data_IF_194894723566
#
_entry.id   IF_194894723566
#
_cell.length_a   1.000
_cell.length_b   1.000
_cell.length_c   1.000
_cell.angle_alpha   90.00
_cell.angle_beta   90.00
_cell.angle_gamma   90.00
#
_symmetry.space_group_name_H-M   'P 1'
#
loop_
_entity.id
_entity.type
_entity.pdbx_description
1 polymer ?
2 polymer ?
3 non-polymer ?
4 non-polymer ?
5 non-polymer ?
6 water ?
#
# COMPACT_ATOMS: atom_id res chain seq x y z
N UNK A 2 1.04 -27.48 -9.70
CA UNK A 2 0.39 -26.33 -9.02
C UNK A 2 1.29 -25.80 -7.90
N UNK A 3 1.37 -24.48 -7.78
CA UNK A 3 2.30 -23.82 -6.86
C UNK A 3 1.61 -22.74 -6.04
N UNK A 4 1.67 -22.87 -4.72
CA UNK A 4 1.06 -21.89 -3.82
C UNK A 4 2.11 -20.86 -3.40
N UNK A 5 1.93 -19.61 -3.85
CA UNK A 5 2.89 -18.53 -3.62
C UNK A 5 2.32 -17.43 -2.72
N UNK A 6 3.00 -17.16 -1.61
CA UNK A 6 2.62 -16.06 -0.72
C UNK A 6 3.50 -14.85 -0.97
N UNK A 7 2.86 -13.70 -1.14
CA UNK A 7 3.53 -12.42 -1.09
C UNK A 7 3.36 -11.84 0.30
N UNK A 8 4.43 -11.80 1.08
CA UNK A 8 4.41 -11.24 2.42
C UNK A 8 5.41 -10.10 2.54
N UNK A 9 5.26 -9.27 3.56
CA UNK A 9 6.17 -8.15 3.84
C UNK A 9 5.41 -7.07 4.59
N UNK A 10 6.12 -6.16 5.24
CA UNK A 10 5.44 -5.05 5.93
C UNK A 10 4.79 -4.14 4.89
N UNK A 11 3.96 -3.21 5.35
CA UNK A 11 3.17 -2.38 4.46
C UNK A 11 4.05 -1.53 3.59
N UNK A 12 3.65 -1.36 2.34
CA UNK A 12 4.35 -0.50 1.36
C UNK A 12 5.70 -1.05 0.91
N UNK A 13 5.91 -2.35 1.05
CA UNK A 13 7.17 -2.97 0.63
C UNK A 13 7.14 -3.32 -0.85
N UNK A 14 5.96 -3.33 -1.44
CA UNK A 14 5.83 -3.48 -2.89
C UNK A 14 5.21 -4.79 -3.34
N UNK A 15 4.42 -5.43 -2.49
CA UNK A 15 3.82 -6.72 -2.81
C UNK A 15 2.82 -6.57 -3.96
N UNK A 16 1.89 -5.63 -3.82
CA UNK A 16 0.88 -5.41 -4.83
C UNK A 16 1.51 -5.02 -6.17
N UNK A 17 2.61 -4.27 -6.14
CA UNK A 17 3.32 -3.92 -7.37
C UNK A 17 3.85 -5.15 -8.07
N UNK A 18 4.33 -6.13 -7.31
CA UNK A 18 4.76 -7.38 -7.89
C UNK A 18 3.58 -8.14 -8.51
N UNK A 19 2.42 -8.09 -7.85
CA UNK A 19 1.23 -8.75 -8.36
C UNK A 19 0.85 -8.18 -9.73
N UNK A 20 0.91 -6.86 -9.85
CA UNK A 20 0.65 -6.19 -11.11
C UNK A 20 1.65 -6.62 -12.18
N UNK A 21 2.91 -6.78 -11.79
CA UNK A 21 3.91 -7.24 -12.74
C UNK A 21 3.57 -8.64 -13.25
N UNK A 22 3.04 -9.50 -12.39
CA UNK A 22 2.64 -10.83 -12.85
C UNK A 22 1.57 -10.76 -13.93
N UNK A 23 0.67 -9.79 -13.83
CA UNK A 23 -0.34 -9.57 -14.85
C UNK A 23 0.33 -9.08 -16.14
N UNK A 24 1.29 -8.16 -16.01
CA UNK A 24 1.97 -7.58 -17.17
C UNK A 24 2.76 -8.63 -17.93
N UNK A 25 3.48 -9.46 -17.19
CA UNK A 25 4.41 -10.42 -17.76
C UNK A 25 3.75 -11.74 -18.16
N UNK A 26 2.90 -12.27 -17.28
CA UNK A 26 2.36 -13.63 -17.45
C UNK A 26 0.85 -13.71 -17.68
N UNK A 27 0.16 -12.57 -17.71
CA UNK A 27 -1.19 -12.55 -18.26
C UNK A 27 -1.08 -11.78 -19.57
N UNK A 28 -1.74 -10.62 -19.70
CA UNK A 28 -1.89 -9.99 -21.02
C UNK A 28 -1.56 -8.48 -21.04
N UNK A 29 -0.81 -8.01 -20.04
CA UNK A 29 -0.69 -6.59 -19.80
C UNK A 29 -2.03 -6.00 -19.34
N UNK A 30 -2.03 -4.69 -19.18
CA UNK A 30 -3.25 -3.95 -18.93
C UNK A 30 -3.81 -3.48 -20.27
N UNK A 31 -5.12 -3.56 -20.42
CA UNK A 31 -5.79 -2.98 -21.58
C UNK A 31 -5.92 -1.49 -21.36
N UNK A 32 -6.29 -0.79 -22.42
CA UNK A 32 -6.53 0.64 -22.35
C UNK A 32 -7.65 0.94 -21.36
N UNK A 33 -8.76 0.21 -21.48
CA UNK A 33 -9.88 0.36 -20.53
C UNK A 33 -9.45 0.11 -19.08
N UNK A 34 -8.67 -0.93 -18.86
CA UNK A 34 -8.14 -1.20 -17.53
C UNK A 34 -7.23 -0.05 -17.05
N UNK A 35 -6.45 0.54 -17.96
CA UNK A 35 -5.64 1.71 -17.61
C UNK A 35 -6.49 2.94 -17.30
N UNK A 36 -7.55 3.15 -18.07
CA UNK A 36 -8.49 4.22 -17.81
C UNK A 36 -9.07 4.17 -16.39
N UNK A 37 -9.33 2.96 -15.90
CA UNK A 37 -9.83 2.78 -14.54
C UNK A 37 -8.85 3.24 -13.45
N UNK A 38 -7.57 3.39 -13.77
CA UNK A 38 -6.59 3.86 -12.79
C UNK A 38 -6.42 5.38 -12.77
N UNK A 39 -7.06 6.05 -13.72
CA UNK A 39 -6.91 7.50 -13.88
C UNK A 39 -7.28 8.21 -12.60
N UNK A 40 -8.43 7.87 -12.05
CA UNK A 40 -8.88 8.45 -10.80
C UNK A 40 -7.86 8.23 -9.68
N UNK A 41 -7.21 7.07 -9.66
CA UNK A 41 -6.24 6.73 -8.62
C UNK A 41 -4.94 7.53 -8.75
N UNK A 42 -4.50 7.73 -9.98
CA UNK A 42 -3.36 8.62 -10.22
C UNK A 42 -3.67 10.03 -9.72
N UNK A 43 -4.86 10.53 -9.99
CA UNK A 43 -5.18 11.89 -9.60
C UNK A 43 -5.27 12.01 -8.08
N UNK A 44 -5.87 11.01 -7.44
CA UNK A 44 -5.99 11.02 -5.99
C UNK A 44 -4.60 10.93 -5.40
N UNK A 45 -3.80 9.98 -5.86
CA UNK A 45 -2.42 9.86 -5.36
C UNK A 45 -1.69 11.20 -5.51
N UNK A 46 -1.91 11.90 -6.63
CA UNK A 46 -1.18 13.13 -6.95
C UNK A 46 -1.62 14.28 -6.06
N UNK A 47 -2.91 14.40 -5.87
CA UNK A 47 -3.49 15.39 -4.97
C UNK A 47 -3.13 15.14 -3.50
N UNK A 48 -3.29 13.91 -3.02
CA UNK A 48 -3.01 13.64 -1.60
C UNK A 48 -1.53 13.84 -1.28
N UNK A 49 -0.68 13.63 -2.27
CA UNK A 49 0.76 13.84 -2.10
C UNK A 49 1.07 15.31 -1.92
N UNK A 50 0.57 16.15 -2.82
CA UNK A 50 0.84 17.56 -2.72
C UNK A 50 0.21 18.15 -1.44
N UNK A 51 -0.92 17.60 -1.03
CA UNK A 51 -1.56 18.05 0.20
C UNK A 51 -0.72 17.67 1.42
N UNK A 52 -0.20 16.44 1.43
CA UNK A 52 0.60 15.95 2.55
C UNK A 52 1.80 16.87 2.79
N UNK A 53 2.43 17.27 1.69
CA UNK A 53 3.57 18.17 1.75
C UNK A 53 3.16 19.51 2.35
N UNK A 54 2.03 20.05 1.90
CA UNK A 54 1.59 21.36 2.36
C UNK A 54 1.19 21.36 3.84
N UNK A 55 0.58 20.29 4.32
CA UNK A 55 0.27 20.18 5.75
C UNK A 55 1.55 20.04 6.56
N UNK A 56 2.54 19.35 5.99
CA UNK A 56 3.83 19.19 6.65
C UNK A 56 4.50 20.56 6.85
N UNK A 57 4.40 21.43 5.85
CA UNK A 57 4.96 22.78 5.97
C UNK A 57 4.41 23.51 7.20
N UNK A 58 3.11 23.35 7.45
CA UNK A 58 2.46 23.94 8.61
C UNK A 58 2.98 23.40 9.93
N UNK A 59 3.15 22.09 10.01
CA UNK A 59 3.71 21.47 11.20
C UNK A 59 5.18 21.87 11.37
N UNK A 60 5.99 21.60 10.35
CA UNK A 60 7.44 21.89 10.41
C UNK A 60 7.83 23.39 10.37
N UNK A 61 6.85 24.27 10.14
CA UNK A 61 7.06 25.72 10.15
C UNK A 61 7.99 26.18 9.02
N UNK A 62 7.81 25.62 7.83
CA UNK A 62 8.53 26.06 6.63
C UNK A 62 7.64 27.03 5.85
N UNK A 63 8.16 28.23 5.57
CA UNK A 63 7.39 29.22 4.79
C UNK A 63 7.44 28.92 3.30
N UNK A 64 6.47 29.49 2.58
CA UNK A 64 6.46 29.45 1.12
C UNK A 64 7.55 30.35 0.60
N UNK A 65 8.15 29.96 -0.52
CA UNK A 65 9.09 30.81 -1.25
C UNK A 65 8.48 32.12 -1.74
N UNK A 66 7.16 32.11 -2.00
CA UNK A 66 6.43 33.32 -2.39
C UNK A 66 5.07 33.38 -1.68
N UNK A 67 4.61 34.59 -1.36
CA UNK A 67 3.35 34.78 -0.64
C UNK A 67 2.13 34.37 -1.46
N UNK A 68 2.18 34.55 -2.78
CA UNK A 68 1.05 34.23 -3.66
C UNK A 68 0.64 32.75 -3.63
N UNK A 69 1.55 31.89 -3.20
CA UNK A 69 1.27 30.46 -3.10
C UNK A 69 0.26 30.12 -2.00
N UNK A 70 0.16 30.99 -1.00
CA UNK A 70 -0.85 30.83 0.04
C UNK A 70 -2.25 30.75 -0.57
N UNK A 71 -2.50 31.55 -1.59
CA UNK A 71 -3.77 31.50 -2.31
C UNK A 71 -3.88 30.21 -3.12
N UNK A 72 -2.78 29.79 -3.73
CA UNK A 72 -2.77 28.50 -4.42
C UNK A 72 -3.04 27.34 -3.46
N UNK A 73 -2.57 27.46 -2.22
CA UNK A 73 -2.78 26.43 -1.21
C UNK A 73 -4.27 26.31 -0.89
N UNK A 74 -4.91 27.45 -0.65
CA UNK A 74 -6.33 27.45 -0.38
C UNK A 74 -7.10 26.77 -1.51
N UNK A 75 -6.77 27.16 -2.74
CA UNK A 75 -7.51 26.70 -3.91
C UNK A 75 -7.33 25.20 -4.14
N UNK A 76 -6.20 24.67 -3.68
CA UNK A 76 -5.93 23.25 -3.75
C UNK A 76 -7.01 22.51 -2.96
N UNK A 77 -7.24 22.95 -1.74
CA UNK A 77 -8.21 22.28 -0.89
C UNK A 77 -9.64 22.50 -1.39
N UNK A 78 -9.90 23.66 -1.96
CA UNK A 78 -11.21 23.93 -2.54
C UNK A 78 -11.52 22.94 -3.67
N UNK A 79 -10.54 22.63 -4.50
CA UNK A 79 -10.75 21.79 -5.66
C UNK A 79 -10.35 20.32 -5.45
N UNK A 80 -10.00 19.95 -4.21
CA UNK A 80 -9.43 18.62 -3.94
C UNK A 80 -10.35 17.46 -4.34
N UNK A 81 -11.65 17.63 -4.18
CA UNK A 81 -12.62 16.60 -4.57
C UNK A 81 -13.08 16.67 -6.02
N UNK A 82 -12.48 17.57 -6.79
CA UNK A 82 -12.93 17.84 -8.17
C UNK A 82 -12.53 16.73 -9.15
N UNK A 83 -11.54 15.92 -8.76
CA UNK A 83 -10.98 14.88 -9.63
C UNK A 83 -11.56 13.47 -9.41
N UNK A 84 -12.55 13.34 -8.51
CA UNK A 84 -13.11 12.03 -8.14
C UNK A 84 -13.88 11.32 -9.25
N UNK A 85 -14.35 12.09 -10.23
CA UNK A 85 -14.87 11.52 -11.47
C UNK A 85 -13.81 11.54 -12.59
N UNK A 86 -12.54 11.62 -12.21
CA UNK A 86 -11.43 11.41 -13.11
C UNK A 86 -11.13 12.55 -14.07
N UNK A 87 -11.38 13.79 -13.65
CA UNK A 87 -11.00 14.95 -14.47
C UNK A 87 -10.21 15.97 -13.65
N UNK A 88 -8.97 16.21 -14.05
CA UNK A 88 -8.17 17.28 -13.47
C UNK A 88 -8.38 18.55 -14.31
N UNK A 89 -9.10 19.52 -13.74
CA UNK A 89 -9.38 20.76 -14.45
C UNK A 89 -8.07 21.53 -14.63
N UNK A 90 -7.96 22.30 -15.71
CA UNK A 90 -6.74 23.09 -15.90
C UNK A 90 -6.48 24.04 -14.73
N UNK A 91 -7.54 24.49 -14.06
CA UNK A 91 -7.40 25.31 -12.88
C UNK A 91 -6.62 24.57 -11.80
N UNK A 92 -7.05 23.34 -11.51
CA UNK A 92 -6.38 22.50 -10.53
C UNK A 92 -4.96 22.16 -10.95
N UNK A 93 -4.77 21.82 -12.22
CA UNK A 93 -3.43 21.52 -12.73
C UNK A 93 -2.49 22.69 -12.47
N UNK A 94 -2.96 23.90 -12.75
CA UNK A 94 -2.15 25.12 -12.54
C UNK A 94 -1.77 25.31 -11.08
N UNK A 95 -2.74 25.13 -10.19
CA UNK A 95 -2.48 25.24 -8.76
C UNK A 95 -1.40 24.25 -8.34
N UNK A 96 -1.51 23.01 -8.80
CA UNK A 96 -0.56 21.99 -8.36
C UNK A 96 0.82 22.30 -8.93
N UNK A 97 0.90 22.68 -10.21
CA UNK A 97 2.15 23.12 -10.85
C UNK A 97 2.89 24.20 -10.06
N UNK A 98 2.17 25.26 -9.71
CA UNK A 98 2.78 26.41 -9.05
C UNK A 98 3.27 26.04 -7.66
N UNK A 99 2.48 25.25 -6.94
CA UNK A 99 2.87 24.77 -5.62
C UNK A 99 4.13 23.90 -5.67
N UNK A 100 4.16 22.96 -6.59
CA UNK A 100 5.28 22.03 -6.72
C UNK A 100 6.58 22.75 -7.12
N UNK A 101 6.48 23.77 -7.98
CA UNK A 101 7.65 24.56 -8.37
C UNK A 101 8.21 25.38 -7.19
N UNK A 102 7.39 25.72 -6.20
CA UNK A 102 7.83 26.60 -5.11
C UNK A 102 9.00 26.05 -4.28
N UNK A 103 9.98 26.92 -4.01
CA UNK A 103 11.18 26.58 -3.24
C UNK A 103 10.89 26.07 -1.84
N UNK A 104 9.87 26.64 -1.20
CA UNK A 104 9.46 26.20 0.13
C UNK A 104 8.90 24.79 0.10
N UNK A 105 8.01 24.53 -0.85
CA UNK A 105 7.44 23.20 -1.04
C UNK A 105 8.56 22.18 -1.28
N UNK A 106 9.53 22.55 -2.10
CA UNK A 106 10.65 21.67 -2.39
C UNK A 106 11.51 21.41 -1.15
N UNK A 107 11.66 22.41 -0.30
CA UNK A 107 12.42 22.23 0.94
C UNK A 107 11.70 21.26 1.87
N UNK A 108 10.36 21.32 1.89
CA UNK A 108 9.58 20.38 2.69
C UNK A 108 9.62 18.97 2.13
N UNK A 109 9.57 18.87 0.80
CA UNK A 109 9.65 17.57 0.11
C UNK A 109 10.98 16.89 0.43
N UNK A 110 12.05 17.66 0.45
CA UNK A 110 13.36 17.13 0.81
C UNK A 110 13.39 16.55 2.21
N UNK A 111 12.51 17.05 3.09
CA UNK A 111 12.42 16.54 4.46
C UNK A 111 11.38 15.41 4.63
N UNK A 112 10.87 14.86 3.52
CA UNK A 112 9.74 13.91 3.58
C UNK A 112 9.89 12.86 4.70
N UNK A 113 11.12 12.44 4.92
CA UNK A 113 11.50 11.56 6.02
C UNK A 113 10.82 11.90 7.35
N UNK A 114 10.50 13.17 7.56
CA UNK A 114 9.87 13.62 8.80
C UNK A 114 8.36 13.39 8.88
N UNK A 115 7.74 13.03 7.76
CA UNK A 115 6.29 12.76 7.73
C UNK A 115 5.99 11.55 6.83
N UNK A 116 4.74 11.31 6.48
CA UNK A 116 4.36 10.20 5.60
C UNK A 116 4.01 10.68 4.20
N UNK A 117 4.75 10.23 3.21
CA UNK A 117 4.54 10.65 1.82
C UNK A 117 4.74 9.47 0.88
N UNK A 118 3.87 9.35 -0.11
CA UNK A 118 4.00 8.29 -1.14
C UNK A 118 5.33 8.40 -1.87
N UNK A 119 5.90 7.26 -2.22
CA UNK A 119 7.16 7.22 -2.97
C UNK A 119 6.94 7.78 -4.38
N UNK A 120 5.75 7.56 -4.94
CA UNK A 120 5.46 8.00 -6.29
C UNK A 120 5.11 9.47 -6.43
N UNK A 121 5.03 10.21 -5.32
CA UNK A 121 4.68 11.63 -5.36
C UNK A 121 5.47 12.38 -6.43
N UNK A 122 6.79 12.37 -6.31
CA UNK A 122 7.64 13.10 -7.24
C UNK A 122 7.48 12.62 -8.68
N UNK A 123 7.16 11.35 -8.87
CA UNK A 123 7.00 10.76 -10.21
C UNK A 123 5.80 11.38 -10.93
N UNK A 124 4.67 11.45 -10.26
CA UNK A 124 3.51 12.11 -10.84
C UNK A 124 3.71 13.61 -10.94
N UNK A 125 4.10 14.24 -9.84
CA UNK A 125 4.22 15.70 -9.81
C UNK A 125 5.21 16.24 -10.84
N UNK A 126 6.32 15.54 -11.07
CA UNK A 126 7.25 15.96 -12.12
C UNK A 126 6.68 15.73 -13.52
N UNK A 127 5.60 14.97 -13.63
CA UNK A 127 5.02 14.64 -14.92
C UNK A 127 3.58 15.19 -15.05
N UNK A 128 3.32 16.29 -14.37
CA UNK A 128 1.97 16.86 -14.31
C UNK A 128 1.38 17.25 -15.67
N UNK A 129 2.20 17.76 -16.58
CA UNK A 129 1.71 18.17 -17.91
C UNK A 129 1.04 17.02 -18.65
N UNK A 130 1.71 15.87 -18.67
CA UNK A 130 1.17 14.68 -19.31
C UNK A 130 -0.09 14.22 -18.58
N UNK A 131 0.01 14.10 -17.26
CA UNK A 131 -1.11 13.65 -16.42
C UNK A 131 -2.35 14.55 -16.52
N UNK A 132 -2.14 15.83 -16.76
CA UNK A 132 -3.22 16.84 -16.79
C UNK A 132 -4.19 16.80 -17.97
N UNK A 133 -3.77 16.23 -19.10
CA UNK A 133 -4.52 16.34 -20.35
C UNK A 133 -5.87 15.66 -20.25
N UNK A 134 -6.92 16.31 -20.77
CA UNK A 134 -8.25 15.71 -20.83
C UNK A 134 -8.20 14.30 -21.43
N UNK A 135 -7.40 14.12 -22.48
CA UNK A 135 -7.28 12.83 -23.15
C UNK A 135 -6.39 11.80 -22.40
N UNK A 136 -5.81 12.18 -21.28
CA UNK A 136 -4.88 11.33 -20.55
C UNK A 136 -5.36 9.90 -20.33
N UNK A 137 -4.52 8.96 -20.76
CA UNK A 137 -4.65 7.54 -20.46
C UNK A 137 -3.39 7.14 -19.74
N UNK A 138 -3.50 6.65 -18.51
CA UNK A 138 -2.30 6.24 -17.78
C UNK A 138 -1.55 5.16 -18.49
N UNK A 139 -0.23 5.18 -18.40
CA UNK A 139 0.62 4.15 -18.97
C UNK A 139 0.80 3.06 -17.95
N UNK A 140 1.25 1.89 -18.38
CA UNK A 140 1.55 0.81 -17.43
C UNK A 140 2.47 1.25 -16.30
N UNK A 141 3.46 2.09 -16.59
CA UNK A 141 4.31 2.60 -15.51
C UNK A 141 3.47 3.42 -14.53
N UNK A 142 2.58 4.25 -15.04
CA UNK A 142 1.69 5.03 -14.16
C UNK A 142 0.92 4.09 -13.25
N UNK A 143 0.41 2.98 -13.80
CA UNK A 143 -0.41 2.07 -13.02
C UNK A 143 0.44 1.37 -11.97
N UNK A 144 1.63 0.92 -12.37
CA UNK A 144 2.54 0.29 -11.42
C UNK A 144 2.90 1.25 -10.28
N UNK A 145 2.94 2.54 -10.59
CA UNK A 145 3.37 3.52 -9.60
C UNK A 145 2.27 3.87 -8.62
N UNK A 146 1.04 3.44 -8.86
CA UNK A 146 -0.07 3.89 -8.01
C UNK A 146 0.07 3.29 -6.64
N UNK A 147 -0.53 3.96 -5.66
CA UNK A 147 -0.53 3.52 -4.30
C UNK A 147 -1.96 3.33 -3.86
N UNK A 148 -2.30 2.09 -3.53
CA UNK A 148 -3.60 1.73 -3.02
C UNK A 148 -3.36 0.68 -1.96
N UNK A 149 -3.55 1.08 -0.71
CA UNK A 149 -3.39 0.21 0.46
C UNK A 149 -4.23 -1.05 0.33
N UNK A 150 -3.60 -2.22 0.46
CA UNK A 150 -4.30 -3.50 0.38
C UNK A 150 -4.87 -3.89 1.72
N UNK A 151 -6.12 -4.34 1.72
CA UNK A 151 -6.72 -4.87 2.92
C UNK A 151 -7.26 -6.27 2.61
N UNK A 152 -6.92 -7.24 3.45
CA UNK A 152 -7.42 -8.60 3.31
C UNK A 152 -6.45 -9.55 2.61
N UNK A 153 -7.01 -10.62 2.05
CA UNK A 153 -6.26 -11.60 1.26
C UNK A 153 -6.90 -11.73 -0.12
N UNK A 154 -6.08 -11.57 -1.16
CA UNK A 154 -6.55 -11.57 -2.53
C UNK A 154 -5.82 -12.65 -3.33
N UNK A 155 -6.58 -13.59 -3.88
CA UNK A 155 -6.05 -14.72 -4.64
C UNK A 155 -6.00 -14.42 -6.15
N UNK A 156 -4.92 -14.86 -6.78
CA UNK A 156 -4.72 -14.67 -8.22
C UNK A 156 -4.15 -15.93 -8.86
N UNK A 157 -4.46 -16.11 -10.14
CA UNK A 157 -4.04 -17.29 -10.89
C UNK A 157 -3.21 -16.86 -12.06
N UNK A 158 -2.13 -17.60 -12.34
CA UNK A 158 -1.47 -17.53 -13.64
C UNK A 158 -0.63 -18.77 -13.95
N UNK A 159 -0.18 -18.86 -15.20
CA UNK A 159 0.58 -20.01 -15.69
C UNK A 159 1.95 -19.58 -16.23
N UNK A 160 2.96 -20.39 -15.97
CA UNK A 160 4.32 -20.09 -16.39
C UNK A 160 5.13 -21.38 -16.37
N UNK A 161 5.74 -21.71 -17.51
CA UNK A 161 6.55 -22.92 -17.62
C UNK A 161 5.80 -24.16 -17.11
N UNK A 162 4.56 -24.32 -17.57
CA UNK A 162 3.74 -25.52 -17.28
C UNK A 162 3.39 -25.66 -15.79
N UNK A 163 3.39 -24.54 -15.07
CA UNK A 163 3.03 -24.53 -13.64
C UNK A 163 1.88 -23.57 -13.41
N UNK A 164 0.88 -24.02 -12.65
CA UNK A 164 -0.26 -23.19 -12.29
C UNK A 164 0.05 -22.50 -10.97
N UNK A 165 0.21 -21.18 -10.99
CA UNK A 165 0.48 -20.40 -9.77
C UNK A 165 -0.80 -19.91 -9.12
N UNK A 166 -1.06 -20.37 -7.91
CA UNK A 166 -2.04 -19.73 -7.03
C UNK A 166 -1.24 -18.76 -6.18
N UNK A 167 -1.51 -17.47 -6.31
CA UNK A 167 -0.74 -16.42 -5.64
C UNK A 167 -1.62 -15.61 -4.70
N UNK A 168 -1.09 -15.31 -3.52
CA UNK A 168 -1.84 -14.62 -2.47
C UNK A 168 -1.16 -13.32 -2.09
N UNK A 169 -1.88 -12.22 -2.29
CA UNK A 169 -1.42 -10.89 -1.91
C UNK A 169 -2.07 -10.55 -0.57
N UNK A 170 -1.29 -10.02 0.36
CA UNK A 170 -1.83 -9.66 1.67
C UNK A 170 -1.48 -8.24 2.06
N UNK A 171 -2.25 -7.71 3.00
CA UNK A 171 -1.96 -6.41 3.59
C UNK A 171 -0.83 -6.60 4.58
N UNK A 172 0.02 -5.58 4.69
CA UNK A 172 1.22 -5.68 5.52
C UNK A 172 1.23 -4.85 6.78
N UNK A 173 0.20 -4.07 7.02
CA UNK A 173 0.13 -3.29 8.25
C UNK A 173 -0.13 -4.23 9.41
N UNK A 174 0.29 -3.83 10.60
CA UNK A 174 0.16 -4.69 11.78
C UNK A 174 -1.20 -5.37 11.89
N UNK A 175 -2.27 -4.60 11.76
CA UNK A 175 -3.63 -5.13 11.89
C UNK A 175 -3.92 -6.28 10.91
N UNK A 176 -3.42 -6.18 9.69
CA UNK A 176 -3.68 -7.20 8.65
C UNK A 176 -2.98 -8.53 8.93
N UNK A 177 -1.86 -8.49 9.65
CA UNK A 177 -1.02 -9.67 9.88
C UNK A 177 -1.70 -10.82 10.64
N UNK A 178 -2.66 -10.49 11.50
CA UNK A 178 -3.41 -11.51 12.23
C UNK A 178 -4.18 -12.45 11.28
N UNK A 179 -4.41 -12.00 10.05
CA UNK A 179 -5.17 -12.77 9.06
C UNK A 179 -4.29 -13.69 8.21
N UNK A 180 -2.99 -13.52 8.30
CA UNK A 180 -2.07 -14.28 7.44
C UNK A 180 -2.17 -15.78 7.69
N UNK A 181 -2.40 -16.16 8.94
CA UNK A 181 -2.48 -17.56 9.29
C UNK A 181 -3.52 -18.36 8.47
N UNK A 182 -4.44 -17.65 7.81
CA UNK A 182 -5.50 -18.30 7.04
C UNK A 182 -5.00 -19.02 5.80
N UNK A 183 -3.91 -18.54 5.21
CA UNK A 183 -3.40 -19.17 4.01
C UNK A 183 -1.96 -19.70 4.12
N UNK A 184 -1.61 -20.19 5.31
CA UNK A 184 -0.27 -20.73 5.59
C UNK A 184 -0.11 -22.22 5.20
N UNK A 185 -1.20 -22.92 4.93
CA UNK A 185 -1.14 -24.37 4.67
C UNK A 185 -0.58 -24.73 3.30
N UNK A 186 0.40 -25.64 3.29
CA UNK A 186 0.97 -26.19 2.06
C UNK A 186 1.58 -25.15 1.14
N UNK A 187 2.39 -24.26 1.71
CA UNK A 187 2.96 -23.16 0.94
C UNK A 187 4.24 -23.60 0.24
N UNK A 188 4.25 -23.46 -1.08
CA UNK A 188 5.39 -23.87 -1.90
C UNK A 188 6.54 -22.87 -1.77
N UNK A 189 6.19 -21.59 -1.93
CA UNK A 189 7.17 -20.51 -1.90
C UNK A 189 6.61 -19.24 -1.28
N UNK A 190 7.47 -18.50 -0.60
CA UNK A 190 7.14 -17.21 -0.04
C UNK A 190 8.08 -16.21 -0.67
N UNK A 191 7.53 -15.14 -1.24
CA UNK A 191 8.32 -14.00 -1.62
C UNK A 191 8.09 -12.95 -0.55
N UNK A 192 9.15 -12.62 0.18
CA UNK A 192 9.08 -11.61 1.23
C UNK A 192 9.71 -10.31 0.75
N UNK A 193 8.92 -9.24 0.70
CA UNK A 193 9.39 -7.96 0.22
C UNK A 193 9.81 -7.05 1.35
N UNK A 194 10.95 -6.39 1.14
CA UNK A 194 11.44 -5.35 2.01
C UNK A 194 11.66 -4.08 1.18
N UNK A 195 11.20 -2.94 1.72
CA UNK A 195 11.50 -1.64 1.12
C UNK A 195 12.88 -1.14 1.57
N UNK A 196 13.89 -1.36 0.73
CA UNK A 196 15.25 -0.88 1.04
C UNK A 196 15.28 0.59 1.44
N UNK A 197 14.39 1.38 0.86
CA UNK A 197 14.40 2.83 1.05
C UNK A 197 13.77 3.25 2.37
N UNK A 198 13.20 2.29 3.11
CA UNK A 198 12.60 2.55 4.41
C UNK A 198 13.61 2.72 5.55
N UNK A 199 14.90 2.61 5.28
CA UNK A 199 15.87 2.52 6.38
C UNK A 199 15.85 3.71 7.33
N UNK A 200 15.48 4.88 6.84
CA UNK A 200 15.39 6.07 7.69
C UNK A 200 13.96 6.56 7.92
N UNK A 201 12.97 5.79 7.48
CA UNK A 201 11.58 6.14 7.72
C UNK A 201 11.03 5.48 9.00
N UNK A 202 9.85 5.93 9.41
CA UNK A 202 9.16 5.38 10.59
C UNK A 202 7.81 4.83 10.12
N UNK A 203 7.25 3.89 10.89
CA UNK A 203 5.98 3.23 10.54
C UNK A 203 4.78 4.19 10.47
N UNK A 204 3.88 3.95 9.51
CA UNK A 204 2.61 4.65 9.45
C UNK A 204 1.76 4.40 10.70
N UNK A 205 1.86 3.19 11.26
CA UNK A 205 1.08 2.81 12.45
C UNK A 205 1.77 3.09 13.79
N UNK A 206 3.03 3.50 13.78
CA UNK A 206 3.74 3.89 15.00
C UNK A 206 4.93 4.78 14.69
N UNK A 207 4.72 6.10 14.79
CA UNK A 207 5.75 7.09 14.37
C UNK A 207 7.09 7.01 15.15
N UNK A 208 7.16 6.16 16.17
CA UNK A 208 8.39 5.95 16.94
C UNK A 208 9.26 4.78 16.45
N UNK A 209 8.70 3.85 15.67
CA UNK A 209 9.42 2.63 15.28
C UNK A 209 9.99 2.73 13.86
N UNK A 210 11.27 2.40 13.72
CA UNK A 210 11.93 2.37 12.43
C UNK A 210 11.37 1.25 11.56
N UNK A 211 11.08 1.58 10.30
CA UNK A 211 10.44 0.64 9.39
C UNK A 211 11.26 -0.59 9.07
N UNK A 212 12.58 -0.43 8.97
CA UNK A 212 13.45 -1.54 8.60
C UNK A 212 13.48 -2.54 9.73
N UNK A 213 13.58 -2.03 10.95
CA UNK A 213 13.64 -2.89 12.13
C UNK A 213 12.35 -3.68 12.26
N UNK A 214 11.25 -3.05 11.86
CA UNK A 214 9.95 -3.69 11.84
C UNK A 214 9.95 -4.84 10.85
N UNK A 215 10.45 -4.53 9.68
CA UNK A 215 10.56 -5.48 8.61
C UNK A 215 11.45 -6.68 9.00
N UNK A 216 12.54 -6.43 9.72
CA UNK A 216 13.44 -7.50 10.15
C UNK A 216 12.75 -8.40 11.17
N UNK A 217 12.17 -7.81 12.21
CA UNK A 217 11.36 -8.55 13.16
C UNK A 217 10.33 -9.45 12.45
N UNK A 218 9.65 -8.89 11.45
CA UNK A 218 8.65 -9.66 10.69
C UNK A 218 9.29 -10.80 9.92
N UNK A 219 10.39 -10.52 9.23
CA UNK A 219 11.12 -11.57 8.49
C UNK A 219 11.62 -12.66 9.42
N UNK A 220 12.12 -12.26 10.59
CA UNK A 220 12.53 -13.22 11.63
C UNK A 220 11.39 -14.18 11.93
N UNK A 221 10.20 -13.65 12.08
CA UNK A 221 9.04 -14.47 12.43
C UNK A 221 8.67 -15.39 11.30
N UNK A 222 8.59 -14.87 10.08
CA UNK A 222 8.15 -15.67 8.95
C UNK A 222 9.18 -16.72 8.63
N UNK A 223 10.41 -16.26 8.42
CA UNK A 223 11.51 -17.12 8.01
C UNK A 223 11.68 -18.39 8.83
N UNK A 224 11.55 -18.26 10.15
CA UNK A 224 11.78 -19.37 11.08
C UNK A 224 10.50 -20.11 11.50
N UNK A 225 9.38 -19.79 10.87
CA UNK A 225 8.11 -20.42 11.18
C UNK A 225 8.05 -21.86 10.73
N UNK A 226 7.53 -22.73 11.59
CA UNK A 226 7.49 -24.18 11.33
C UNK A 226 6.52 -24.56 10.20
N UNK A 227 5.64 -23.66 9.81
CA UNK A 227 4.83 -23.86 8.61
C UNK A 227 5.70 -23.90 7.35
N UNK A 228 6.84 -23.20 7.38
CA UNK A 228 7.63 -23.01 6.18
C UNK A 228 9.00 -23.66 6.28
N UNK A 229 9.04 -24.85 6.86
CA UNK A 229 10.28 -25.59 6.93
C UNK A 229 10.65 -26.11 5.54
N UNK A 230 9.63 -26.53 4.80
CA UNK A 230 9.79 -27.09 3.45
C UNK A 230 9.37 -26.09 2.37
N UNK A 231 9.37 -24.80 2.71
CA UNK A 231 9.00 -23.76 1.74
C UNK A 231 10.24 -23.04 1.25
N UNK A 232 10.33 -22.85 -0.07
CA UNK A 232 11.39 -22.05 -0.66
C UNK A 232 11.17 -20.60 -0.28
N UNK A 233 12.09 -20.02 0.48
CA UNK A 233 11.94 -18.65 0.95
C UNK A 233 12.79 -17.66 0.13
N UNK A 234 12.10 -16.78 -0.57
CA UNK A 234 12.72 -15.77 -1.42
C UNK A 234 12.63 -14.42 -0.76
N UNK A 235 13.72 -13.66 -0.80
CA UNK A 235 13.76 -12.32 -0.24
C UNK A 235 13.92 -11.30 -1.37
N UNK A 236 12.98 -10.35 -1.46
CA UNK A 236 13.05 -9.27 -2.45
C UNK A 236 13.42 -8.00 -1.72
N UNK A 237 14.67 -7.59 -1.84
CA UNK A 237 15.07 -6.30 -1.31
C UNK A 237 14.69 -5.28 -2.39
N UNK A 238 13.49 -4.74 -2.25
CA UNK A 238 12.86 -3.93 -3.28
C UNK A 238 13.18 -2.44 -3.13
N UNK A 239 12.73 -1.63 -4.07
CA UNK A 239 12.99 -0.18 -4.06
C UNK A 239 14.47 0.13 -4.15
N UNK A 240 15.21 -0.67 -4.89
CA UNK A 240 16.64 -0.45 -5.01
C UNK A 240 16.90 0.89 -5.70
N UNK A 241 15.99 1.29 -6.58
CA UNK A 241 16.15 2.55 -7.30
C UNK A 241 16.06 3.72 -6.32
N UNK A 242 15.05 3.70 -5.44
CA UNK A 242 14.90 4.77 -4.47
C UNK A 242 16.05 4.75 -3.45
N UNK A 243 16.51 3.55 -3.13
CA UNK A 243 17.60 3.37 -2.18
C UNK A 243 18.87 3.99 -2.71
N UNK A 244 19.07 3.85 -4.01
CA UNK A 244 20.28 4.38 -4.65
C UNK A 244 20.36 5.89 -4.58
N UNK A 245 19.25 6.59 -4.79
CA UNK A 245 19.25 8.05 -4.67
C UNK A 245 19.43 8.47 -3.19
N UNK A 246 18.86 7.68 -2.29
CA UNK A 246 18.73 8.07 -0.88
C UNK A 246 20.01 7.94 -0.07
N UNK A 247 20.78 6.88 -0.36
CA UNK A 247 21.97 6.54 0.41
C UNK A 247 23.07 7.60 0.28
N UNK A 248 23.02 8.39 -0.78
CA UNK A 248 23.95 9.53 -0.95
C UNK A 248 23.61 10.65 0.05
N UNK A 249 22.32 10.89 0.25
CA UNK A 249 21.82 11.98 1.07
C UNK A 249 21.73 11.62 2.57
N UNK A 250 21.48 10.35 2.89
CA UNK A 250 20.99 9.96 4.24
C UNK A 250 21.72 8.73 4.80
N UNK A 251 22.43 8.89 5.93
CA UNK A 251 23.32 7.81 6.36
C UNK A 251 22.58 6.59 6.90
N UNK A 252 23.13 5.40 6.64
CA UNK A 252 22.53 4.16 7.10
C UNK A 252 22.59 3.99 8.62
N UNK A 253 23.45 4.75 9.30
CA UNK A 253 23.54 4.71 10.76
C UNK A 253 22.26 5.17 11.48
N UNK A 254 21.39 5.85 10.76
CA UNK A 254 20.04 6.14 11.25
C UNK A 254 19.34 4.85 11.64
N UNK A 255 19.57 3.80 10.85
CA UNK A 255 18.91 2.51 11.01
C UNK A 255 19.75 1.52 11.81
N UNK A 256 21.00 1.35 11.38
CA UNK A 256 21.93 0.44 12.04
C UNK A 256 23.09 1.25 12.60
N UNK A 257 22.98 1.67 13.88
CA UNK A 257 24.00 2.56 14.40
C UNK A 257 25.38 1.91 14.57
N UNK A 258 25.48 0.59 14.39
CA UNK A 258 26.78 -0.10 14.46
C UNK A 258 27.49 -0.14 13.11
N UNK A 259 26.82 0.28 12.05
CA UNK A 259 27.40 0.25 10.71
C UNK A 259 28.61 1.16 10.61
N UNK A 260 29.74 0.61 10.22
CA UNK A 260 31.00 1.37 10.11
C UNK A 260 31.44 1.55 8.65
N UNK A 261 30.69 0.92 7.73
CA UNK A 261 30.99 0.99 6.32
C UNK A 261 30.63 2.34 5.72
N UNK A 262 30.85 2.45 4.42
CA UNK A 262 30.64 3.71 3.72
C UNK A 262 29.22 3.81 3.17
N UNK A 263 28.67 5.02 3.18
CA UNK A 263 27.33 5.28 2.69
C UNK A 263 27.27 5.27 1.17
N UNK A 264 27.35 4.08 0.59
CA UNK A 264 27.37 3.90 -0.85
C UNK A 264 26.47 2.75 -1.18
N UNK A 265 25.78 2.83 -2.31
CA UNK A 265 24.84 1.81 -2.72
C UNK A 265 25.36 0.38 -2.44
N UNK A 266 26.56 0.08 -2.91
CA UNK A 266 27.06 -1.30 -2.88
C UNK A 266 27.29 -1.84 -1.47
N UNK A 267 27.95 -1.06 -0.62
CA UNK A 267 28.19 -1.49 0.77
C UNK A 267 26.92 -1.49 1.61
N UNK A 268 26.16 -0.41 1.51
CA UNK A 268 24.95 -0.30 2.29
C UNK A 268 23.99 -1.44 1.95
N UNK A 269 23.85 -1.75 0.66
CA UNK A 269 22.94 -2.81 0.25
C UNK A 269 23.42 -4.16 0.75
N UNK A 270 24.73 -4.39 0.65
CA UNK A 270 25.31 -5.64 1.11
C UNK A 270 24.99 -5.84 2.60
N UNK A 271 25.11 -4.75 3.38
CA UNK A 271 24.99 -4.83 4.82
C UNK A 271 23.58 -5.21 5.19
N UNK A 272 22.62 -4.63 4.49
CA UNK A 272 21.22 -4.91 4.74
C UNK A 272 20.95 -6.37 4.44
N UNK A 273 21.34 -6.85 3.26
CA UNK A 273 21.18 -8.26 2.91
C UNK A 273 21.62 -9.20 4.04
N UNK A 274 22.84 -9.00 4.54
CA UNK A 274 23.38 -9.82 5.64
C UNK A 274 22.55 -9.74 6.90
N UNK A 275 22.07 -8.54 7.23
CA UNK A 275 21.26 -8.36 8.42
C UNK A 275 20.04 -9.25 8.35
N UNK A 276 19.39 -9.31 7.19
CA UNK A 276 18.21 -10.15 7.03
C UNK A 276 18.56 -11.62 7.01
N UNK A 277 19.60 -11.99 6.27
CA UNK A 277 19.97 -13.40 6.15
C UNK A 277 20.46 -14.00 7.47
N UNK A 278 21.01 -13.18 8.35
CA UNK A 278 21.46 -13.64 9.66
C UNK A 278 20.30 -14.02 10.60
N UNK A 279 19.08 -13.63 10.25
CA UNK A 279 17.89 -13.97 11.03
C UNK A 279 17.42 -15.40 10.75
N UNK A 280 17.96 -16.02 9.70
CA UNK A 280 17.75 -17.44 9.47
C UNK A 280 18.40 -18.25 10.59
N UNK A 281 17.58 -18.88 11.44
CA UNK A 281 18.10 -19.72 12.54
C UNK A 281 18.65 -21.05 12.05
N UNK A 282 17.95 -21.66 11.10
CA UNK A 282 18.33 -22.96 10.55
C UNK A 282 19.20 -22.82 9.31
N UNK A 283 20.40 -22.26 9.48
CA UNK A 283 21.34 -22.06 8.35
C UNK A 283 21.84 -23.40 7.79
N UNK A 284 22.06 -24.37 8.69
CA UNK A 284 22.43 -25.74 8.27
C UNK A 284 21.37 -26.31 7.30
N UNK A 285 20.10 -26.25 7.69
CA UNK A 285 18.99 -26.75 6.85
C UNK A 285 18.67 -25.83 5.67
N UNK A 286 18.19 -24.62 5.98
CA UNK A 286 17.46 -23.78 5.04
C UNK A 286 18.33 -22.77 4.29
N UNK A 287 17.83 -22.30 3.16
CA UNK A 287 18.51 -21.25 2.39
C UNK A 287 17.53 -20.14 1.96
N UNK A 288 18.04 -18.90 1.97
CA UNK A 288 17.28 -17.74 1.52
C UNK A 288 17.78 -17.36 0.15
N UNK A 289 16.86 -17.20 -0.79
CA UNK A 289 17.19 -16.76 -2.13
C UNK A 289 16.88 -15.27 -2.25
N UNK A 290 17.93 -14.45 -2.32
CA UNK A 290 17.80 -13.02 -2.26
C UNK A 290 18.03 -12.35 -3.61
N UNK A 291 17.18 -11.39 -3.94
CA UNK A 291 17.31 -10.61 -5.18
C UNK A 291 17.00 -9.16 -4.91
N UNK A 292 17.79 -8.28 -5.53
CA UNK A 292 17.56 -6.85 -5.45
C UNK A 292 16.65 -6.49 -6.59
N UNK A 293 15.52 -5.89 -6.25
CA UNK A 293 14.47 -5.65 -7.20
C UNK A 293 14.08 -4.19 -7.23
N UNK A 294 13.65 -3.75 -8.40
CA UNK A 294 12.83 -2.56 -8.54
C UNK A 294 11.48 -3.05 -9.02
N UNK A 295 10.53 -3.16 -8.11
CA UNK A 295 9.23 -3.78 -8.43
C UNK A 295 8.52 -3.08 -9.59
N UNK A 296 8.70 -1.78 -9.72
CA UNK A 296 8.03 -1.00 -10.77
C UNK A 296 8.68 -1.15 -12.16
N UNK A 297 9.77 -1.93 -12.23
CA UNK A 297 10.53 -2.11 -13.46
C UNK A 297 10.30 -3.51 -14.04
N UNK A 298 9.52 -3.56 -15.11
CA UNK A 298 9.08 -4.84 -15.67
C UNK A 298 10.20 -5.75 -16.15
N UNK A 299 11.16 -5.21 -16.89
CA UNK A 299 12.30 -6.04 -17.33
C UNK A 299 13.05 -6.62 -16.13
N UNK A 300 13.25 -5.81 -15.09
CA UNK A 300 13.90 -6.30 -13.88
C UNK A 300 13.11 -7.40 -13.18
N UNK A 301 11.81 -7.19 -13.00
CA UNK A 301 10.97 -8.17 -12.32
C UNK A 301 10.86 -9.44 -13.16
N UNK A 302 10.81 -9.32 -14.48
CA UNK A 302 10.78 -10.50 -15.36
C UNK A 302 12.00 -11.40 -15.18
N UNK A 303 13.18 -10.81 -15.18
CA UNK A 303 14.43 -11.55 -14.97
C UNK A 303 14.43 -12.21 -13.60
N UNK A 304 14.17 -11.42 -12.55
CA UNK A 304 14.19 -11.93 -11.18
C UNK A 304 13.19 -13.06 -10.97
N UNK A 305 12.00 -12.96 -11.54
CA UNK A 305 11.00 -13.99 -11.33
C UNK A 305 11.31 -15.27 -12.10
N UNK A 306 12.02 -15.15 -13.22
CA UNK A 306 12.45 -16.31 -14.00
C UNK A 306 13.41 -17.13 -13.16
N UNK A 307 14.35 -16.47 -12.50
CA UNK A 307 15.29 -17.13 -11.60
C UNK A 307 14.57 -17.79 -10.42
N UNK A 308 13.63 -17.06 -9.83
CA UNK A 308 12.84 -17.59 -8.70
C UNK A 308 12.08 -18.85 -9.09
N UNK A 309 11.51 -18.85 -10.29
CA UNK A 309 10.79 -20.00 -10.80
C UNK A 309 11.71 -21.20 -11.00
N UNK A 310 12.93 -20.95 -11.47
CA UNK A 310 13.90 -22.05 -11.65
C UNK A 310 14.30 -22.67 -10.30
N UNK A 311 14.43 -21.83 -9.27
CA UNK A 311 14.67 -22.33 -7.91
C UNK A 311 13.54 -23.22 -7.41
N UNK A 312 12.30 -22.79 -7.63
CA UNK A 312 11.13 -23.55 -7.20
C UNK A 312 11.09 -24.90 -7.87
N UNK A 313 11.38 -24.92 -9.17
CA UNK A 313 11.45 -26.15 -9.94
C UNK A 313 12.53 -27.08 -9.39
N UNK A 314 13.72 -26.55 -9.14
CA UNK A 314 14.80 -27.31 -8.46
C UNK A 314 14.30 -27.97 -7.17
N UNK A 315 13.66 -27.20 -6.32
CA UNK A 315 13.29 -27.66 -4.98
C UNK A 315 12.00 -28.47 -4.91
N UNK A 316 11.37 -28.74 -6.06
CA UNK A 316 10.26 -29.68 -6.12
C UNK A 316 10.57 -30.90 -6.97
N UNK A 317 11.85 -31.24 -7.05
CA UNK A 317 12.29 -32.59 -7.43
C UNK A 317 12.71 -33.36 -6.16
N UNK A 318 13.29 -32.62 -5.20
CA UNK A 318 13.61 -33.15 -3.87
C UNK A 318 12.42 -32.94 -2.92
N UNK B 25 -31.11 -5.01 -11.81
CA UNK B 25 -30.97 -4.15 -13.02
C UNK B 25 -30.58 -2.71 -12.62
N UNK B 26 -31.56 -1.97 -12.09
CA UNK B 26 -31.33 -0.61 -11.56
C UNK B 26 -30.48 -0.66 -10.29
N UNK B 27 -30.77 -1.62 -9.42
CA UNK B 27 -30.06 -1.79 -8.14
C UNK B 27 -28.56 -2.02 -8.37
N UNK B 28 -28.22 -2.94 -9.26
CA UNK B 28 -26.80 -3.20 -9.61
C UNK B 28 -26.12 -1.99 -10.29
N UNK B 29 -26.82 -1.33 -11.20
CA UNK B 29 -26.30 -0.12 -11.86
C UNK B 29 -25.91 0.98 -10.85
N UNK B 30 -26.71 1.15 -9.80
CA UNK B 30 -26.46 2.18 -8.78
C UNK B 30 -25.28 1.82 -7.87
N UNK B 31 -25.04 0.54 -7.62
CA UNK B 31 -23.90 0.15 -6.78
C UNK B 31 -22.57 0.40 -7.49
N UNK B 32 -22.58 0.39 -8.82
CA UNK B 32 -21.37 0.60 -9.64
C UNK B 32 -20.93 2.06 -9.70
N UNK B 33 -21.84 2.99 -9.46
CA UNK B 33 -21.54 4.42 -9.53
C UNK B 33 -20.62 4.90 -8.40
N UNK B 34 -20.85 4.43 -7.18
CA UNK B 34 -20.02 4.82 -6.05
C UNK B 34 -20.21 3.91 -4.84
N UNK B 35 -19.21 3.90 -3.97
CA UNK B 35 -19.32 3.19 -2.70
C UNK B 35 -20.43 3.76 -1.83
N UNK B 36 -20.63 5.07 -1.87
CA UNK B 36 -21.74 5.70 -1.14
C UNK B 36 -23.06 5.04 -1.50
N UNK B 37 -23.32 4.89 -2.79
CA UNK B 37 -24.56 4.26 -3.24
C UNK B 37 -24.67 2.84 -2.71
N UNK B 38 -23.56 2.09 -2.74
CA UNK B 38 -23.55 0.71 -2.21
C UNK B 38 -23.88 0.66 -0.72
N UNK B 39 -23.22 1.49 0.07
CA UNK B 39 -23.41 1.51 1.52
C UNK B 39 -24.74 2.08 2.00
N UNK B 40 -25.46 2.82 1.15
CA UNK B 40 -26.79 3.34 1.51
C UNK B 40 -27.88 2.30 1.28
N UNK B 41 -27.69 1.45 0.26
CA UNK B 41 -28.63 0.37 -0.04
C UNK B 41 -28.32 -0.84 0.85
N UNK B 42 -29.24 -1.20 1.76
CA UNK B 42 -28.94 -2.31 2.65
C UNK B 42 -28.73 -3.67 1.94
N UNK B 43 -29.39 -3.90 0.82
CA UNK B 43 -29.16 -5.11 0.01
C UNK B 43 -27.76 -5.06 -0.59
N UNK B 44 -27.34 -3.86 -1.00
CA UNK B 44 -25.99 -3.67 -1.49
C UNK B 44 -24.97 -4.02 -0.44
N UNK B 45 -25.20 -3.56 0.78
CA UNK B 45 -24.33 -3.84 1.92
C UNK B 45 -24.24 -5.35 2.22
N UNK B 46 -25.36 -6.06 2.11
CA UNK B 46 -25.37 -7.51 2.31
C UNK B 46 -24.45 -8.23 1.31
N UNK B 47 -24.60 -7.91 0.03
CA UNK B 47 -23.82 -8.55 -1.02
C UNK B 47 -22.34 -8.20 -0.90
N UNK B 48 -22.06 -7.00 -0.42
CA UNK B 48 -20.69 -6.52 -0.27
C UNK B 48 -20.05 -7.17 0.94
N UNK B 49 -20.81 -7.28 2.03
CA UNK B 49 -20.37 -8.07 3.19
C UNK B 49 -19.93 -9.46 2.75
N UNK B 50 -20.74 -10.11 1.92
CA UNK B 50 -20.44 -11.47 1.48
C UNK B 50 -19.14 -11.53 0.70
N UNK B 51 -18.87 -10.48 -0.07
CA UNK B 51 -17.61 -10.37 -0.82
C UNK B 51 -16.43 -10.17 0.12
N UNK B 52 -16.57 -9.27 1.09
CA UNK B 52 -15.49 -9.03 2.05
C UNK B 52 -15.18 -10.28 2.89
N UNK B 53 -16.20 -11.05 3.25
CA UNK B 53 -15.96 -12.29 3.98
C UNK B 53 -14.94 -13.17 3.25
N UNK B 54 -15.08 -13.28 1.92
CA UNK B 54 -14.20 -14.13 1.13
C UNK B 54 -12.77 -13.60 1.10
N UNK B 55 -12.61 -12.30 1.27
CA UNK B 55 -11.28 -11.67 1.28
C UNK B 55 -10.80 -11.31 2.68
N UNK B 56 -11.49 -11.78 3.71
CA UNK B 56 -11.08 -11.53 5.09
C UNK B 56 -10.87 -10.04 5.40
N UNK B 57 -11.81 -9.20 4.97
CA UNK B 57 -11.75 -7.77 5.29
C UNK B 57 -13.12 -7.22 5.66
N UNK B 58 -13.97 -8.06 6.24
CA UNK B 58 -15.33 -7.65 6.60
C UNK B 58 -15.33 -6.65 7.73
N UNK B 59 -14.29 -6.67 8.57
CA UNK B 59 -14.18 -5.69 9.67
C UNK B 59 -14.33 -4.25 9.18
N UNK B 60 -13.83 -3.98 7.97
CA UNK B 60 -13.93 -2.65 7.41
C UNK B 60 -15.36 -2.12 7.29
N UNK B 61 -16.24 -2.88 6.64
CA UNK B 61 -17.61 -2.42 6.49
C UNK B 61 -18.32 -2.40 7.83
N UNK B 62 -18.08 -3.41 8.66
CA UNK B 62 -18.73 -3.48 9.97
C UNK B 62 -18.37 -2.24 10.78
N UNK B 63 -17.09 -1.90 10.80
CA UNK B 63 -16.65 -0.72 11.51
C UNK B 63 -17.31 0.54 10.94
N UNK B 64 -17.41 0.63 9.62
CA UNK B 64 -18.07 1.78 9.00
C UNK B 64 -19.54 1.90 9.44
N UNK B 65 -20.29 0.80 9.33
CA UNK B 65 -21.71 0.80 9.73
C UNK B 65 -21.88 1.16 11.21
N UNK B 66 -20.96 0.67 12.05
CA UNK B 66 -20.95 0.99 13.47
C UNK B 66 -20.81 2.50 13.71
N UNK B 67 -19.96 3.17 12.92
CA UNK B 67 -19.80 4.62 13.07
C UNK B 67 -21.06 5.38 12.64
N UNK B 68 -21.74 4.91 11.59
CA UNK B 68 -23.00 5.51 11.14
C UNK B 68 -24.10 5.36 12.18
N UNK B 69 -24.12 4.23 12.90
CA UNK B 69 -25.03 4.07 14.03
C UNK B 69 -24.70 5.08 15.11
N UNK B 70 -23.43 5.10 15.50
CA UNK B 70 -22.95 5.99 16.56
C UNK B 70 -23.35 7.45 16.35
N UNK B 71 -23.18 7.95 15.14
CA UNK B 71 -23.58 9.32 14.77
C UNK B 71 -25.00 9.69 15.16
N UNK B 72 -25.93 8.78 14.88
CA UNK B 72 -27.36 9.03 15.04
C UNK B 72 -27.78 9.20 16.50
N UNK B 73 -27.14 8.46 17.41
CA UNK B 73 -27.65 8.36 18.79
C UNK B 73 -27.34 9.60 19.64
N UNK B 74 -28.29 9.95 20.50
CA UNK B 74 -28.25 11.18 21.29
C UNK B 74 -28.03 10.94 22.80
N UNK B 75 -28.32 9.73 23.28
CA UNK B 75 -28.23 9.46 24.72
C UNK B 75 -26.78 9.35 25.18
N UNK B 76 -26.37 10.27 26.05
CA UNK B 76 -24.98 10.32 26.55
C UNK B 76 -24.48 8.99 27.13
N UNK B 77 -25.33 8.27 27.85
CA UNK B 77 -24.95 6.99 28.46
C UNK B 77 -24.90 5.85 27.43
N UNK B 78 -25.86 5.84 26.50
CA UNK B 78 -25.87 4.86 25.41
C UNK B 78 -24.73 5.10 24.40
N UNK B 79 -24.27 6.36 24.34
CA UNK B 79 -23.17 6.76 23.47
C UNK B 79 -21.80 6.37 24.07
N UNK B 80 -21.62 6.60 25.36
CA UNK B 80 -20.35 6.28 26.02
C UNK B 80 -20.03 4.78 25.98
N UNK B 81 -21.04 3.95 26.21
CA UNK B 81 -20.85 2.49 26.17
C UNK B 81 -20.50 2.04 24.75
N UNK B 82 -21.24 2.55 23.75
CA UNK B 82 -21.00 2.19 22.35
C UNK B 82 -19.64 2.68 21.86
N UNK B 83 -19.20 3.85 22.32
CA UNK B 83 -17.88 4.36 21.95
C UNK B 83 -16.76 3.44 22.46
N UNK B 84 -16.86 3.03 23.73
CA UNK B 84 -15.97 2.01 24.29
C UNK B 84 -16.03 0.75 23.43
N UNK B 85 -17.25 0.33 23.11
CA UNK B 85 -17.50 -0.92 22.38
C UNK B 85 -16.91 -0.93 20.97
N UNK B 86 -17.00 0.21 20.28
CA UNK B 86 -16.37 0.36 18.97
C UNK B 86 -14.85 0.31 19.12
N UNK B 87 -14.33 0.91 20.19
CA UNK B 87 -12.89 0.95 20.39
C UNK B 87 -12.32 -0.44 20.64
N UNK B 88 -13.04 -1.26 21.40
CA UNK B 88 -12.57 -2.60 21.79
C UNK B 88 -12.71 -3.60 20.64
N UNK B 89 -13.74 -3.43 19.82
CA UNK B 89 -13.97 -4.34 18.69
C UNK B 89 -13.06 -4.06 17.50
N UNK B 90 -12.80 -2.78 17.21
CA UNK B 90 -12.18 -2.35 15.94
C UNK B 90 -10.83 -1.60 16.01
N UNK B 91 -10.57 -0.90 17.12
CA UNK B 91 -9.45 0.04 17.21
C UNK B 91 -8.30 -0.39 18.11
N UNK B 92 -8.55 -1.28 19.07
CA UNK B 92 -7.51 -1.73 19.99
C UNK B 92 -6.48 -2.61 19.31
N UNK B 93 -5.23 -2.49 19.75
CA UNK B 93 -4.14 -3.40 19.31
C UNK B 93 -4.41 -4.87 19.67
N UNK B 94 -5.19 -5.09 20.72
CA UNK B 94 -5.61 -6.44 21.09
C UNK B 94 -6.91 -6.86 20.40
N UNK B 95 -7.56 -5.93 19.69
CA UNK B 95 -8.89 -6.19 19.12
C UNK B 95 -8.85 -7.27 18.03
N UNK B 96 -9.84 -8.15 18.05
CA UNK B 96 -9.90 -9.25 17.08
C UNK B 96 -10.24 -8.77 15.65
N UNK B 97 -11.11 -7.77 15.54
CA UNK B 97 -11.44 -7.18 14.25
C UNK B 97 -10.77 -5.83 14.09
N UNK B 98 -9.46 -5.76 14.35
CA UNK B 98 -8.76 -4.48 14.26
C UNK B 98 -8.72 -3.98 12.82
N UNK B 99 -9.14 -2.74 12.61
CA UNK B 99 -9.22 -2.17 11.28
C UNK B 99 -7.90 -1.47 10.89
N UNK B 100 -7.56 -1.52 9.60
CA UNK B 100 -6.29 -1.00 9.11
C UNK B 100 -6.32 0.51 8.89
N UNK B 101 -6.06 1.24 9.96
CA UNK B 101 -6.23 2.68 9.98
C UNK B 101 -4.85 3.30 10.17
N UNK B 102 -4.60 4.50 9.62
CA UNK B 102 -3.23 5.08 9.67
C UNK B 102 -2.95 5.61 11.08
N UNK B 103 -2.49 4.71 11.95
CA UNK B 103 -2.37 4.95 13.39
C UNK B 103 -1.61 6.23 13.71
N UNK B 115 -16.19 12.15 24.81
CA UNK B 115 -16.99 11.49 23.77
C UNK B 115 -17.97 12.45 23.09
N UNK B 116 -18.35 12.14 21.85
CA UNK B 116 -19.35 12.90 21.10
C UNK B 116 -19.63 12.22 19.75
N UNK B 117 -20.76 12.57 19.10
CA UNK B 117 -21.22 11.75 17.97
C UNK B 117 -20.21 11.59 16.85
N UNK B 118 -19.54 12.66 16.44
CA UNK B 118 -18.67 12.61 15.25
C UNK B 118 -17.19 12.37 15.58
N UNK B 119 -16.92 11.74 16.72
CA UNK B 119 -15.55 11.58 17.18
C UNK B 119 -14.75 10.58 16.35
N UNK B 120 -15.42 9.72 15.59
CA UNK B 120 -14.72 8.76 14.73
C UNK B 120 -14.62 9.20 13.27
N UNK B 121 -14.93 10.46 12.94
CA UNK B 121 -14.91 10.89 11.53
C UNK B 121 -13.63 10.55 10.75
N UNK B 122 -12.48 11.06 11.20
CA UNK B 122 -11.18 10.77 10.55
C UNK B 122 -11.04 9.28 10.24
N UNK B 123 -11.31 8.45 11.25
CA UNK B 123 -11.11 7.02 11.13
C UNK B 123 -12.12 6.39 10.17
N UNK B 124 -13.38 6.76 10.30
CA UNK B 124 -14.41 6.30 9.38
C UNK B 124 -14.10 6.67 7.93
N UNK B 125 -13.71 7.91 7.69
CA UNK B 125 -13.29 8.34 6.37
C UNK B 125 -12.12 7.51 5.83
N UNK B 126 -11.15 7.20 6.68
CA UNK B 126 -9.99 6.40 6.26
C UNK B 126 -10.39 5.00 5.80
N UNK B 127 -11.26 4.35 6.56
CA UNK B 127 -11.72 3.01 6.21
C UNK B 127 -12.62 3.07 4.99
N UNK B 128 -13.37 4.16 4.86
CA UNK B 128 -14.18 4.37 3.67
C UNK B 128 -13.28 4.38 2.43
N UNK B 129 -12.18 5.14 2.49
CA UNK B 129 -11.27 5.26 1.36
C UNK B 129 -10.46 3.99 1.08
N UNK B 130 -10.23 3.20 2.14
CA UNK B 130 -9.53 1.92 2.03
C UNK B 130 -10.37 0.97 1.19
N UNK B 131 -11.65 0.85 1.56
CA UNK B 131 -12.63 0.07 0.80
C UNK B 131 -12.78 0.62 -0.62
N UNK B 132 -12.95 1.93 -0.77
CA UNK B 132 -13.27 2.52 -2.07
C UNK B 132 -12.27 2.16 -3.16
N UNK B 133 -10.99 2.31 -2.84
CA UNK B 133 -9.97 2.18 -3.86
C UNK B 133 -9.46 0.76 -4.02
N UNK B 134 -9.78 -0.12 -3.07
CA UNK B 134 -9.22 -1.46 -3.02
C UNK B 134 -10.28 -2.59 -3.19
N UNK B 135 -11.00 -2.92 -2.13
CA UNK B 135 -11.87 -4.07 -2.16
C UNK B 135 -13.15 -3.84 -3.00
N UNK B 136 -13.73 -2.65 -2.87
CA UNK B 136 -14.85 -2.20 -3.72
C UNK B 136 -14.49 -2.26 -5.18
N UNK B 137 -13.25 -1.91 -5.50
CA UNK B 137 -12.81 -1.96 -6.89
C UNK B 137 -12.91 -3.40 -7.42
N UNK B 138 -12.49 -4.36 -6.60
CA UNK B 138 -12.55 -5.77 -6.99
C UNK B 138 -13.97 -6.32 -6.93
N UNK B 139 -14.77 -5.81 -6.02
CA UNK B 139 -16.18 -6.20 -5.89
C UNK B 139 -16.91 -6.04 -7.21
N UNK B 140 -16.72 -4.89 -7.87
CA UNK B 140 -17.37 -4.59 -9.15
C UNK B 140 -16.96 -5.51 -10.29
N UNK B 141 -15.81 -6.18 -10.16
CA UNK B 141 -15.34 -7.14 -11.16
C UNK B 141 -15.77 -8.58 -10.83
N UNK B 142 -16.44 -8.77 -9.70
CA UNK B 142 -16.73 -10.10 -9.17
C UNK B 142 -17.98 -10.76 -9.75
N UNK B 143 -18.09 -12.07 -9.54
CA UNK B 143 -19.27 -12.83 -9.96
C UNK B 143 -20.49 -12.39 -9.12
N UNK B 144 -20.28 -12.25 -7.81
CA UNK B 144 -21.30 -11.71 -6.88
C UNK B 144 -22.11 -10.53 -7.47
N UNK B 145 -21.42 -9.69 -8.23
CA UNK B 145 -22.00 -8.50 -8.84
C UNK B 145 -22.54 -8.80 -10.26
N UNK B 146 -21.74 -9.48 -11.07
CA UNK B 146 -22.12 -9.85 -12.45
C UNK B 146 -22.61 -11.29 -12.51
X LIG C 1 0.07 -2.85 1.67
X LIG C 1 -0.25 -4.32 0.72
X LIG C 1 0.43 -1.32 2.54
X LIG C 1 -1.01 -1.99 0.56
X LIG C 1 1.02 -3.81 2.85
X LIG D 1 -0.55 -4.15 -1.23
X LIG E 1 2.38 -3.08 -0.60
X LIG E 1 1.50 -3.91 -1.50
X LIG E 1 1.65 -2.46 0.57
X LIG E 1 3.48 -3.97 -0.09
X LIG E 1 3.11 -1.90 -1.40
X LIG E 1 2.68 -1.47 -2.88
X LIG E 1 1.29 -0.89 -2.74
X LIG E 1 2.79 -2.61 -3.87
X LIG E 1 3.70 -0.32 -3.31
X LIG E 1 3.81 0.86 -2.51
X LIG E 1 4.17 2.04 -3.39
X LIG E 1 5.57 1.98 -3.73
X LIG E 1 3.41 2.03 -4.71
X LIG E 1 3.09 3.39 -5.07
X LIG E 1 4.37 1.43 -5.70
X LIG E 1 4.18 1.92 -7.02
X LIG E 1 5.72 1.87 -5.14
X LIG E 1 6.81 0.92 -5.40
X LIG E 1 6.81 -0.38 -5.11
X LIG E 1 7.99 -0.94 -5.45
X LIG E 1 8.76 0.02 -5.94
X LIG E 1 10.14 0.10 -6.45
X LIG E 1 10.84 -0.91 -6.51
X LIG E 1 10.58 1.29 -6.86
X LIG E 1 9.81 2.40 -6.82
X LIG E 1 10.32 3.58 -7.25
X LIG E 1 8.54 2.40 -6.34
X LIG E 1 7.99 1.26 -5.90
#
# INVERSE_FOLDING_TARGET
KEVKLLLLGAGESGKSTIVKQMKIIHEDGYSEDECKQYKVVVYSNTIQSIIAIIRAMGRLKIDFGEAARADDARQLFVLAGSAEEGVMTPELAGVIKRLWRDGGVQACFSRSREYQLNDSASYYLNDLDRISQSNYIPTQQDVLRTRVKTTGIVETHFTFKDLYFKMFDVGGQRSERKKWIHCFEGVTAIIFCVALSDYDLVLAEDEEMNRMHESMKLFDSICNNKWFTETSIILFLNKKDLFEEKIKRSPLTICYPEYTGSNTYEEAAAYIQCQFEDLNRRKDTKEIYTHFTCATDTKNVQFVFDAVTDVIIKNNLKECGLY
SMSRKRPPSDIHDSDGSSSSSHQSLKSTAKWAASLENLLEDPEGVKRFREFLKKEFSEENVLFWLACEDFKKMQDKTQMQEKAKEIYMTFLSSKASSQVNVEGQSRLNEKILEEPHPLMFQKLQDQIFNLMKYDSYSRFLKSDLFLKHKRTEE
ALF AL F1 F2 F3 F4
MG MG
GDP PB O1B O2B O3B O3A PA O1A O2A O5' C5' C4' O4' C3' O3' C2' O2' C1' N9 C8 N7 C5 C6 O6 N1 C2 N2 N3 C4
#
